data_IF_367371754227
#
_entry.id   IF_367371754227
#
_cell.length_a   1.000
_cell.length_b   1.000
_cell.length_c   1.000
_cell.angle_alpha   90.00
_cell.angle_beta   90.00
_cell.angle_gamma   90.00
#
_symmetry.space_group_name_H-M   'P 1'
#
loop_
_entity.id
_entity.type
_entity.pdbx_description
1 polymer ?
#
# COMPACT_ATOMS: atom_id res chain seq x y z
N UNK A 1 5.56 3.73 18.85
CA UNK A 1 4.69 2.49 19.02
C UNK A 1 5.50 1.52 19.05
N UNK A 2 4.85 0.31 19.53
CA UNK A 2 5.42 -1.02 19.13
C UNK A 2 5.23 -1.26 17.38
N UNK A 3 6.22 -1.86 17.04
CA UNK A 3 6.69 -2.04 15.88
C UNK A 3 5.97 -3.16 15.19
N UNK A 4 5.43 -4.65 16.14
CA UNK A 4 4.77 -5.43 15.74
C UNK A 4 3.28 -5.54 15.44
N UNK A 5 3.33 -3.86 15.90
CA UNK A 5 1.86 -3.43 15.22
C UNK A 5 1.29 -2.66 14.26
N UNK A 6 3.05 -2.52 13.24
CA UNK A 6 3.26 -1.81 12.27
C UNK A 6 3.12 -2.63 11.14
N UNK A 7 2.45 -2.07 9.69
CA UNK A 7 2.85 -2.75 8.60
C UNK A 7 3.17 -1.72 7.34
N UNK A 8 4.13 -1.83 6.73
CA UNK A 8 4.18 -1.39 5.44
C UNK A 8 2.98 -1.31 4.59
N UNK A 9 2.31 -0.51 4.43
CA UNK A 9 1.09 -0.94 3.07
C UNK A 9 1.70 -0.83 1.67
N UNK A 10 1.51 -1.78 0.96
CA UNK A 10 1.93 -1.94 -0.65
C UNK A 10 0.54 -1.72 -1.29
N UNK A 11 0.82 -2.06 -2.67
CA UNK A 11 0.13 -2.02 -3.77
C UNK A 11 0.34 -3.43 -4.54
N UNK A 12 -0.36 -3.83 -4.94
CA UNK A 12 -2.10 -3.49 -5.44
C UNK A 12 -2.60 -4.00 -3.75
N UNK A 13 -3.70 -2.92 -3.78
CA UNK A 13 -4.75 -2.87 -2.93
C UNK A 13 -6.18 -3.75 -3.88
N UNK A 14 -6.73 -4.70 -3.09
CA UNK A 14 -7.84 -4.93 -3.75
C UNK A 14 -8.93 -5.34 -2.68
N UNK A 15 -9.96 -4.52 -3.22
CA UNK A 15 -11.73 -3.99 -3.04
C UNK A 15 -12.94 -4.85 -4.01
N UNK A 16 -13.89 -4.64 -3.25
CA UNK A 16 -15.28 -4.54 -4.06
C UNK A 16 -15.57 -3.43 -4.67
N UNK A 17 -15.64 -3.56 -5.91
CA UNK A 17 -16.11 -1.95 -6.84
C UNK A 17 -16.84 -1.13 -6.36
N UNK A 18 -17.90 -1.80 -5.33
CA UNK A 18 -18.99 -0.79 -4.53
C UNK A 18 -18.22 0.11 -3.50
N UNK A 19 -17.65 -0.75 -2.55
CA UNK A 19 -17.27 -0.18 -1.25
C UNK A 19 -15.89 0.53 -1.47
N UNK A 20 -15.51 0.66 -2.41
CA UNK A 20 -14.24 1.48 -2.79
C UNK A 20 -14.82 2.78 -3.40
N UNK A 21 -15.50 2.21 -4.12
CA UNK A 21 -16.56 4.06 -4.82
C UNK A 21 -17.43 4.64 -3.37
N UNK A 22 -18.20 4.01 -2.70
CA UNK A 22 -18.93 4.36 -1.88
C UNK A 22 -17.83 5.47 -0.87
N UNK A 23 -16.66 4.78 -0.49
CA UNK A 23 -15.48 5.03 0.43
C UNK A 23 -15.01 6.40 -0.28
N UNK A 24 -14.38 6.35 -1.41
CA UNK A 24 -14.07 7.85 -2.63
C UNK A 24 -14.99 9.09 -2.23
N UNK A 25 -16.30 8.38 -2.37
CA UNK A 25 -17.56 9.80 -2.15
C UNK A 25 -18.01 10.39 -0.46
N UNK A 26 -17.57 9.51 0.33
CA UNK A 26 -18.04 10.07 1.57
C UNK A 26 -16.29 10.86 1.99
N UNK A 27 -15.14 11.02 1.55
CA UNK A 27 -14.11 11.61 1.69
C UNK A 27 -12.80 11.30 0.76
N UNK A 28 -12.64 12.01 -0.01
CA UNK A 28 -11.58 12.08 -0.96
C UNK A 28 -10.18 11.93 -0.22
N UNK A 29 -9.76 12.69 0.93
CA UNK A 29 -8.44 12.86 1.49
C UNK A 29 -7.60 11.19 1.94
N UNK A 30 -7.26 10.65 1.47
CA UNK A 30 -6.46 9.38 2.27
C UNK A 30 -5.24 9.34 1.49
N UNK A 31 -4.29 8.95 2.04
CA UNK A 31 -2.94 8.27 1.39
C UNK A 31 -3.05 6.36 0.97
N UNK A 32 -3.91 5.96 1.26
CA UNK A 32 -4.02 5.01 0.49
C UNK A 32 -5.54 4.71 0.41
N UNK A 33 -6.01 3.67 -0.44
CA UNK A 33 -7.39 3.45 -0.55
C UNK A 33 -8.29 2.08 1.10
N UNK A 34 -6.82 1.66 1.92
CA UNK A 34 -7.13 1.00 2.69
C UNK A 34 -7.43 1.86 4.00
N UNK A 35 -7.34 2.73 4.19
CA UNK A 35 -7.43 3.43 5.15
C UNK A 35 -8.80 4.57 4.98
N UNK A 36 -8.71 4.51 3.48
CA UNK A 36 -10.50 5.03 3.26
C UNK A 36 -11.08 4.50 3.29
N UNK A 37 -11.36 2.82 3.26
CA UNK A 37 -12.46 1.71 3.16
C UNK A 37 -12.62 1.69 4.79
N UNK A 38 -11.07 1.69 5.60
CA UNK A 38 -11.83 1.94 7.02
C UNK A 38 -12.25 2.72 7.35
N UNK A 39 -11.75 3.75 7.40
CA UNK A 39 -12.60 5.20 7.90
C UNK A 39 -14.09 5.18 7.59
N UNK A 40 -14.62 4.55 6.19
CA UNK A 40 -15.76 3.93 6.09
C UNK A 40 -16.82 3.13 6.81
N UNK A 41 -16.12 2.26 7.59
CA UNK A 41 -16.43 1.14 8.54
C UNK A 41 -16.49 -0.05 7.51
N UNK A 42 -15.49 -0.06 6.29
CA UNK A 42 -15.27 -1.12 5.86
C UNK A 42 -13.98 -2.06 6.85
N UNK A 43 -13.76 -3.46 5.94
CA UNK A 43 -12.91 -4.24 6.87
C UNK A 43 -11.34 -4.66 6.39
N UNK A 44 -10.40 -4.49 6.42
CA UNK A 44 -9.41 -4.56 5.74
C UNK A 44 -9.08 -5.90 5.83
N UNK A 45 -7.89 -6.35 5.40
CA UNK A 45 -7.17 -7.49 5.89
C UNK A 45 -5.92 -7.53 4.88
N UNK A 46 -5.36 -7.64 5.71
CA UNK A 46 -3.42 -7.94 5.62
C UNK A 46 -2.86 -9.15 5.08
N UNK A 47 -2.85 -8.74 3.73
CA UNK A 47 -1.49 -9.89 3.73
C UNK A 47 -0.14 -9.90 3.14
N UNK A 48 0.28 -10.95 3.28
CA UNK A 48 2.03 -10.69 3.80
C UNK A 48 2.19 -10.55 2.10
N UNK A 49 2.84 -9.13 2.05
CA UNK A 49 3.72 -8.50 0.59
C UNK A 49 5.18 -8.97 0.67
N UNK A 50 5.86 -8.70 -0.54
CA UNK A 50 7.87 -8.48 -0.51
C UNK A 50 7.90 -7.56 -0.30
N UNK A 51 8.82 -7.07 0.55
CA UNK A 51 9.70 -6.28 0.92
C UNK A 51 10.39 -5.49 -0.38
N UNK A 52 10.48 -6.37 -1.33
CA UNK A 52 11.13 -6.24 -3.00
C UNK A 52 10.07 -4.77 -3.32
N UNK A 53 8.83 -5.34 -3.08
CA UNK A 53 7.69 -4.50 -3.76
C UNK A 53 7.54 -3.54 -3.16
N UNK A 54 8.41 -2.30 -3.43
CA UNK A 54 8.72 -0.92 -2.69
C UNK A 54 8.24 0.04 -3.83
N UNK A 55 7.82 0.93 -3.77
CA UNK A 55 7.40 2.50 -4.29
C UNK A 55 9.04 2.99 -4.66
N UNK A 56 9.25 3.13 -5.72
CA UNK A 56 10.02 4.04 -6.15
C UNK A 56 9.92 5.18 -5.94
N UNK A 57 10.37 6.08 -4.71
CA UNK A 57 10.61 7.70 -4.27
C UNK A 57 10.94 8.15 -4.41
N UNK A 58 12.40 8.07 -4.68
CA UNK A 58 13.72 8.89 -4.64
C UNK A 58 14.86 8.88 -5.61
N UNK A 59 15.74 9.19 -6.11
CA UNK A 59 16.27 9.19 -6.99
C UNK A 59 17.58 7.68 -6.74
N UNK A 60 17.79 7.71 -5.39
CA UNK A 60 18.27 6.14 -5.25
C UNK A 60 17.60 4.94 -5.44
N UNK A 61 16.58 5.58 -5.25
CA UNK A 61 15.23 4.33 -5.57
C UNK A 61 15.69 3.45 -7.21
N UNK A 62 16.31 4.19 -7.84
CA UNK A 62 16.34 4.00 -9.22
C UNK A 62 17.72 2.93 -9.38
N UNK A 63 19.07 3.28 -8.58
CA UNK A 63 19.98 3.02 -8.68
C UNK A 63 19.68 1.28 -7.93
N UNK A 64 18.77 1.11 -6.91
CA UNK A 64 18.28 -0.29 -6.32
C UNK A 64 17.61 -1.01 -6.74
N UNK A 65 16.53 -0.18 -7.84
CA UNK A 65 15.74 -1.09 -8.50
C UNK A 65 16.54 -1.36 -9.77
N UNK A 66 17.27 -0.96 -10.14
CA UNK A 66 18.03 -1.42 -11.16
C UNK A 66 19.00 -2.86 -10.77
N UNK A 67 19.81 -2.32 -9.51
CA UNK A 67 20.73 -3.88 -8.94
C UNK A 67 19.83 -5.24 -9.10
N UNK A 68 18.58 -4.94 -8.25
CA UNK A 68 17.71 -5.75 -8.32
C UNK A 68 17.29 -6.76 -9.37
N UNK A 69 16.78 -6.01 -10.82
CA UNK A 69 16.63 -6.37 -12.13
C UNK A 69 17.90 -7.32 -12.78
N UNK A 70 18.78 -6.91 -12.19
CA UNK A 70 20.42 -7.75 -12.73
C UNK A 70 20.99 -8.99 -11.71
N UNK A 71 19.92 -8.74 -10.26
CA UNK A 71 20.50 -10.09 -9.36
C UNK A 71 21.84 -9.64 -8.70
N UNK A 72 21.75 -8.70 -8.50
CA UNK A 72 22.76 -7.77 -7.88
C UNK A 72 22.98 -7.63 -6.04
N UNK A 73 21.40 -7.74 -6.00
CA UNK A 73 21.14 -7.69 -4.49
C UNK A 73 20.55 -8.74 -3.73
#
# INVERSE_FOLDING_TARGET
PDRRQLVAVQTPQAFRAKVLRDAHASNPESTDDATLVETNGGRVVVVHGDPLNRKLTTPEDMNWARAITRGEV
#
